data_IF_029403187724
#
_entry.id   IF_029403187724
#
_cell.length_a   1.000
_cell.length_b   1.000
_cell.length_c   1.000
_cell.angle_alpha   90.00
_cell.angle_beta   90.00
_cell.angle_gamma   90.00
#
_symmetry.space_group_name_H-M   'P 1'
#
loop_
_entity.id
_entity.type
_entity.pdbx_description
1 polymer ?
#
# COMPACT_ATOMS: atom_id res chain seq x y z
N UNK A 1 -22.69 26.23 9.48
CA UNK A 1 -21.15 26.66 10.00
C UNK A 1 -20.51 27.05 8.63
N UNK A 2 -20.00 27.90 8.17
CA UNK A 2 -18.68 28.06 7.28
C UNK A 2 -17.57 27.44 7.73
N UNK A 3 -16.52 27.19 6.39
CA UNK A 3 -15.13 26.82 6.78
C UNK A 3 -14.43 28.02 7.66
N UNK A 4 -14.27 29.47 7.22
CA UNK A 4 -13.52 29.99 8.43
C UNK A 4 -13.70 30.38 9.60
N UNK A 5 -15.27 30.53 10.27
CA UNK A 5 -15.48 30.24 11.40
C UNK A 5 -15.00 28.96 12.02
N UNK A 6 -14.77 27.83 11.40
CA UNK A 6 -14.58 26.18 11.59
C UNK A 6 -13.15 26.52 12.05
N UNK A 7 -12.19 27.05 11.14
CA UNK A 7 -10.78 27.29 10.90
C UNK A 7 -10.35 27.93 11.91
N UNK A 8 -10.70 29.02 12.87
CA UNK A 8 -10.78 29.97 14.21
C UNK A 8 -11.22 29.01 15.37
N UNK A 9 -12.66 28.40 15.09
CA UNK A 9 -12.49 27.55 16.25
C UNK A 9 -11.34 26.57 16.58
N UNK A 10 -10.96 26.04 15.86
CA UNK A 10 -9.82 25.00 16.06
C UNK A 10 -8.78 25.92 16.62
N UNK A 11 -8.13 27.28 16.12
CA UNK A 11 -7.14 27.87 16.04
C UNK A 11 -7.65 28.31 17.62
N UNK A 12 -8.21 28.66 17.93
CA UNK A 12 -8.59 29.20 19.58
C UNK A 12 -8.49 28.02 20.31
N UNK A 13 -9.31 26.89 19.95
CA UNK A 13 -9.05 25.66 20.70
C UNK A 13 -7.87 25.39 20.83
N UNK A 14 -6.70 25.46 19.99
CA UNK A 14 -5.24 25.01 19.53
C UNK A 14 -5.42 23.58 19.00
N UNK A 15 -6.58 23.31 18.62
CA UNK A 15 -6.86 21.52 18.26
C UNK A 15 -6.73 21.49 16.97
N UNK A 16 -5.72 20.37 16.80
CA UNK A 16 -5.21 19.86 15.44
C UNK A 16 -6.40 19.03 14.75
N UNK A 17 -6.45 19.27 13.09
CA UNK A 17 -7.65 19.13 12.81
C UNK A 17 -7.66 17.44 12.66
N UNK A 18 -6.87 16.53 12.54
CA UNK A 18 -6.60 15.06 12.41
C UNK A 18 -6.77 14.90 14.47
N UNK A 19 -6.46 15.49 15.06
CA UNK A 19 -6.81 15.22 16.36
C UNK A 19 -8.55 15.04 16.75
N UNK A 20 -8.89 16.15 16.16
CA UNK A 20 -9.90 16.22 16.17
C UNK A 20 -10.84 14.88 15.59
N UNK A 21 -10.67 14.70 14.65
CA UNK A 21 -10.97 13.56 13.16
C UNK A 21 -11.19 12.25 14.45
N UNK A 22 -9.84 12.38 15.07
CA UNK A 22 -9.80 11.29 15.57
C UNK A 22 -10.59 10.75 16.93
N UNK A 23 -10.14 12.02 17.38
CA UNK A 23 -11.44 11.68 18.89
C UNK A 23 -13.01 11.97 18.72
N UNK A 24 -13.54 12.48 17.42
CA UNK A 24 -14.48 12.47 16.68
C UNK A 24 -15.32 10.99 16.29
N UNK A 25 -14.16 10.21 15.72
CA UNK A 25 -14.07 8.64 14.92
C UNK A 25 -14.50 8.04 16.42
N UNK A 26 -13.61 8.21 17.64
CA UNK A 26 -13.51 7.36 18.60
C UNK A 26 -14.79 7.63 19.40
N UNK A 27 -15.40 8.56 20.03
CA UNK A 27 -16.62 9.07 20.59
C UNK A 27 -18.04 8.37 19.24
N UNK A 28 -18.03 8.79 18.40
CA UNK A 28 -19.01 8.24 17.41
C UNK A 28 -18.68 6.70 17.41
N UNK A 29 -17.82 5.80 17.10
CA UNK A 29 -17.85 4.39 17.37
C UNK A 29 -17.99 3.85 18.85
N UNK A 30 -18.46 4.71 19.59
CA UNK A 30 -18.88 4.04 21.01
C UNK A 30 -20.04 4.77 20.90
N UNK A 31 -20.81 5.76 20.72
CA UNK A 31 -21.79 6.57 21.23
C UNK A 31 -22.73 6.62 20.32
N UNK A 32 -22.48 5.83 19.34
CA UNK A 32 -23.20 5.83 17.75
C UNK A 32 -23.19 5.21 16.91
N UNK A 33 -22.71 3.66 17.57
CA UNK A 33 -22.39 2.51 16.52
C UNK A 33 -23.31 2.07 15.08
N UNK A 34 -24.33 2.38 15.27
CA UNK A 34 -25.07 1.73 13.89
C UNK A 34 -25.09 3.24 13.07
N UNK A 35 -25.32 4.22 13.59
CA UNK A 35 -25.36 5.43 12.30
C UNK A 35 -23.87 5.88 11.79
N UNK A 36 -23.00 5.81 12.87
CA UNK A 36 -21.69 5.57 12.86
C UNK A 36 -20.79 4.55 11.51
N UNK A 37 -21.55 3.59 11.59
CA UNK A 37 -21.29 2.56 10.60
C UNK A 37 -21.99 2.61 8.85
N UNK A 38 -23.26 3.11 8.99
CA UNK A 38 -23.96 3.72 7.77
C UNK A 38 -23.19 4.91 7.35
N UNK A 39 -23.07 5.89 8.23
CA UNK A 39 -22.11 6.92 7.50
C UNK A 39 -20.62 6.42 7.06
N UNK A 40 -19.79 5.91 7.95
CA UNK A 40 -18.74 5.17 7.10
C UNK A 40 -18.72 4.52 6.01
N UNK A 41 -20.05 3.71 5.82
CA UNK A 41 -19.66 3.09 4.65
C UNK A 41 -20.17 3.81 3.38
N UNK A 42 -21.35 4.60 3.58
CA UNK A 42 -21.85 6.00 2.38
C UNK A 42 -20.52 6.48 2.67
N UNK A 43 -19.55 6.29 3.21
CA UNK A 43 -18.09 8.17 2.88
C UNK A 43 -17.15 6.87 1.74
N UNK A 44 -17.06 5.52 2.38
CA UNK A 44 -15.97 4.59 1.60
C UNK A 44 -16.48 4.23 0.09
N UNK A 45 -18.32 4.00 0.07
CA UNK A 45 -18.64 3.87 -1.36
C UNK A 45 -18.62 5.03 -1.87
N UNK A 46 -18.14 6.43 -1.45
CA UNK A 46 -17.89 7.64 -2.12
C UNK A 46 -16.99 7.37 -2.97
N UNK A 47 -15.92 7.32 -1.67
CA UNK A 47 -14.61 7.64 -2.15
C UNK A 47 -13.99 6.64 -3.20
N UNK A 48 -14.73 5.22 -3.05
CA UNK A 48 -14.75 3.71 -4.29
C UNK A 48 -14.93 4.02 -5.71
N UNK A 49 -16.25 4.96 -5.70
CA UNK A 49 -17.07 5.27 -7.06
C UNK A 49 -16.60 6.41 -7.52
N UNK A 50 -16.33 7.30 -6.35
CA UNK A 50 -15.41 8.69 -7.17
C UNK A 50 -14.24 8.60 -7.96
N UNK A 51 -13.43 7.33 -7.54
CA UNK A 51 -12.34 7.18 -8.07
C UNK A 51 -12.38 6.40 -8.93
N UNK A 52 -13.49 5.35 -9.47
CA UNK A 52 -13.63 4.49 -10.43
C UNK A 52 -14.56 5.10 -12.07
N UNK A 53 -15.20 6.27 -11.47
CA UNK A 53 -16.09 6.80 -12.68
C UNK A 53 -15.62 8.21 -12.65
N UNK A 54 -15.67 9.26 -13.88
CA UNK A 54 -15.69 10.41 -13.52
C UNK A 54 -16.60 11.29 -12.77
N UNK A 55 -16.49 12.45 -12.65
CA UNK A 55 -17.34 13.27 -10.79
C UNK A 55 -19.11 12.65 -11.07
N UNK A 56 -19.53 12.30 -10.41
CA UNK A 56 -20.99 12.26 -10.33
C UNK A 56 -21.97 13.75 -10.25
N UNK A 57 -23.13 13.92 -10.77
CA UNK A 57 -23.86 15.22 -10.38
C UNK A 57 -24.13 15.51 -8.83
N UNK A 58 -23.74 16.57 -8.67
CA UNK A 58 -23.78 16.41 -7.34
C UNK A 58 -25.58 17.20 -6.57
N UNK A 59 -26.21 17.81 -8.03
CA UNK A 59 -27.61 17.25 -7.08
C UNK A 59 -28.77 16.44 -8.35
N UNK A 60 -28.65 15.42 -8.31
CA UNK A 60 -29.38 14.37 -8.68
C UNK A 60 -30.38 13.85 -7.65
N UNK A 61 -31.55 14.75 -6.90
CA UNK A 61 -32.43 14.02 -6.32
C UNK A 61 -32.66 12.65 -6.69
N UNK A 62 -32.53 11.38 -6.53
CA UNK A 62 -33.32 10.29 -7.01
C UNK A 62 -34.81 10.18 -6.63
N UNK A 63 -36.14 10.65 -7.46
CA UNK A 63 -36.98 10.43 -7.01
C UNK A 63 -37.34 9.16 -7.29
N UNK A 64 -37.99 8.12 -6.90
CA UNK A 64 -38.36 6.76 -7.16
C UNK A 64 -39.62 6.72 -7.62
N UNK A 65 -39.72 6.01 -9.10
CA UNK A 65 -40.93 5.46 -9.37
C UNK A 65 -40.62 5.48 -10.70
N UNK A 66 -39.93 4.28 -11.62
CA UNK A 66 -39.79 3.66 -12.56
C UNK A 66 -39.76 2.10 -12.86
N UNK A 67 -40.43 1.73 -12.45
CA UNK A 67 -41.16 0.35 -13.09
C UNK A 67 -40.82 -1.05 -13.23
N UNK A 68 -41.03 -1.68 -13.03
CA UNK A 68 -40.69 -3.92 -13.19
C UNK A 68 -40.64 -3.51 -14.50
N UNK A 69 -40.06 -3.68 -15.64
CA UNK A 69 -40.37 -4.73 -16.28
C UNK A 69 -38.87 -5.66 -15.90
N UNK A 70 -39.76 -6.68 -16.20
CA UNK A 70 -39.14 -7.82 -16.34
C UNK A 70 -38.62 -8.33 -17.00
N UNK A 71 -37.31 -8.00 -18.01
CA UNK A 71 -36.77 -8.64 -18.96
C UNK A 71 -36.26 -10.38 -18.17
N UNK A 72 -36.39 -11.40 -18.65
CA UNK A 72 -35.45 -12.58 -18.52
C UNK A 72 -34.57 -12.56 -19.56
N UNK A 73 -33.09 -12.26 -19.83
CA UNK A 73 -32.32 -12.12 -20.11
C UNK A 73 -31.46 -13.05 -19.34
N UNK A 74 -30.88 -14.13 -20.10
CA UNK A 74 -29.97 -15.30 -20.24
C UNK A 74 -28.57 -14.42 -19.16
N UNK A 75 -28.44 -15.02 -18.12
CA UNK A 75 -26.94 -15.52 -17.75
C UNK A 75 -26.08 -15.00 -18.54
N UNK A 76 -25.28 -13.76 -17.92
CA UNK A 76 -23.79 -13.21 -18.02
C UNK A 76 -24.00 -12.49 -16.53
N UNK A 77 -23.68 -13.97 -15.60
CA UNK A 77 -22.94 -13.68 -14.42
C UNK A 77 -22.07 -12.23 -14.89
N UNK A 78 -21.94 -11.46 -14.05
CA UNK A 78 -21.14 -10.31 -13.90
C UNK A 78 -19.64 -10.59 -13.46
N UNK A 79 -19.37 -11.98 -12.86
CA UNK A 79 -18.11 -11.85 -11.88
C UNK A 79 -17.59 -13.24 -13.29
N UNK A 80 -17.56 -13.21 -14.21
CA UNK A 80 -16.51 -13.52 -14.94
C UNK A 80 -15.32 -13.28 -15.54
N UNK A 81 -14.18 -13.67 -14.40
CA UNK A 81 -13.03 -13.44 -14.53
C UNK A 81 -11.66 -14.22 -13.77
N UNK A 82 -12.73 -15.25 -12.74
CA UNK A 82 -11.97 -16.15 -11.50
C UNK A 82 -10.89 -17.36 -12.25
N UNK A 83 -10.86 -17.17 -13.33
CA UNK A 83 -10.18 -18.72 -13.89
C UNK A 83 -8.62 -18.17 -14.17
N UNK A 84 -7.51 -17.05 -13.89
CA UNK A 84 -6.31 -16.68 -13.89
C UNK A 84 -5.44 -17.26 -12.81
N UNK A 85 -6.47 -16.89 -11.16
CA UNK A 85 -5.42 -17.32 -10.24
C UNK A 85 -4.37 -18.71 -10.17
N UNK A 86 -5.11 -19.51 -10.79
CA UNK A 86 -4.03 -20.45 -10.93
C UNK A 86 -2.83 -21.07 -11.88
N UNK A 87 -3.23 -20.15 -13.01
CA UNK A 87 -2.49 -19.86 -14.21
C UNK A 87 -1.20 -18.88 -13.79
N UNK A 88 -1.87 -17.50 -12.95
CA UNK A 88 -0.47 -16.72 -12.87
C UNK A 88 -0.07 -17.05 -11.60
N UNK A 89 -0.72 -17.41 -10.64
CA UNK A 89 0.30 -18.59 -9.53
C UNK A 89 0.90 -19.40 -10.21
N UNK A 90 1.28 -20.53 -11.24
CA UNK A 90 2.06 -21.02 -11.73
C UNK A 90 3.03 -20.29 -12.22
N UNK A 91 3.11 -19.52 -13.16
CA UNK A 91 4.05 -18.27 -14.07
C UNK A 91 4.81 -18.43 -13.01
N UNK A 92 4.35 -16.96 -11.64
CA UNK A 92 5.15 -16.61 -10.37
C UNK A 92 5.68 -17.92 -9.90
N UNK A 93 5.51 -18.73 -9.57
CA UNK A 93 6.24 -20.39 -9.04
C UNK A 93 7.50 -20.24 -9.66
N UNK A 94 7.09 -20.71 -11.04
CA UNK A 94 8.21 -20.41 -11.95
C UNK A 94 9.18 -19.78 -11.67
N UNK A 95 8.89 -18.24 -12.16
CA UNK A 95 9.90 -17.20 -11.92
C UNK A 95 10.71 -17.21 -10.71
N UNK A 96 9.70 -17.67 -9.45
CA UNK A 96 10.20 -17.83 -8.13
C UNK A 96 11.43 -18.74 -8.01
N UNK A 97 11.07 -19.74 -8.27
CA UNK A 97 11.96 -21.08 -9.35
C UNK A 97 13.30 -20.47 -9.31
N UNK A 98 13.54 -19.57 -10.27
CA UNK A 98 14.45 -19.23 -11.21
C UNK A 98 15.10 -17.81 -10.61
N UNK A 99 14.18 -17.74 -9.62
CA UNK A 99 15.11 -16.42 -8.62
C UNK A 99 15.55 -16.92 -7.64
N UNK A 100 15.43 -18.23 -6.79
CA UNK A 100 15.62 -18.76 -5.84
C UNK A 100 16.42 -19.75 -5.95
N UNK A 101 16.76 -20.17 -7.68
CA UNK A 101 18.18 -21.17 -8.12
C UNK A 101 19.10 -19.39 -9.25
N UNK A 102 20.47 -19.11 -8.84
CA UNK A 102 20.82 -18.82 -9.23
C UNK A 102 21.42 -17.52 -9.45
N UNK A 103 22.88 -17.47 -9.36
CA UNK A 103 23.95 -16.44 -9.60
C UNK A 103 23.58 -15.73 -11.61
N UNK A 104 22.61 -15.38 -11.92
CA UNK A 104 22.69 -14.93 -12.97
C UNK A 104 22.87 -13.57 -13.45
N UNK A 105 22.98 -13.68 -14.53
CA UNK A 105 23.21 -12.13 -15.21
C UNK A 105 22.56 -11.48 -14.89
N UNK A 106 22.96 -10.10 -14.50
CA UNK A 106 21.66 -8.82 -14.25
C UNK A 106 20.66 -8.55 -15.39
N UNK A 107 20.91 -9.22 -17.00
CA UNK A 107 20.50 -8.51 -17.49
C UNK A 107 19.18 -10.22 -17.59
N UNK A 108 19.87 -10.95 -16.93
CA UNK A 108 18.56 -11.98 -17.33
C UNK A 108 17.75 -12.21 -15.35
N UNK A 109 17.74 -11.26 -14.77
CA UNK A 109 17.10 -10.95 -13.33
C UNK A 109 16.43 -9.93 -14.18
N UNK A 110 16.62 -9.17 -15.02
CA UNK A 110 15.78 -8.03 -15.25
C UNK A 110 14.51 -8.56 -16.44
N UNK A 111 15.35 -9.66 -16.70
CA UNK A 111 14.23 -9.96 -17.73
C UNK A 111 13.01 -10.82 -17.23
N UNK A 112 13.08 -11.28 -16.21
CA UNK A 112 12.77 -12.37 -15.02
C UNK A 112 11.89 -11.33 -13.99
N UNK A 113 11.92 -10.33 -13.77
CA UNK A 113 11.51 -9.32 -12.84
C UNK A 113 10.04 -8.67 -13.87
N UNK A 114 10.74 -7.92 -14.92
CA UNK A 114 9.81 -7.66 -16.43
C UNK A 114 8.04 -8.76 -16.46
N UNK A 115 8.81 -10.21 -16.50
CA UNK A 115 7.77 -10.86 -16.51
C UNK A 115 6.86 -11.52 -15.66
N UNK A 116 7.59 -10.85 -14.67
CA UNK A 116 6.71 -10.58 -13.35
C UNK A 116 5.89 -9.75 -13.19
N UNK A 117 6.03 -8.34 -13.60
CA UNK A 117 5.69 -7.04 -13.75
C UNK A 117 4.04 -7.19 -14.51
N UNK A 118 4.67 -7.89 -15.94
CA UNK A 118 3.45 -8.03 -17.04
C UNK A 118 2.31 -8.92 -16.56
N UNK A 119 2.45 -9.88 -15.23
CA UNK A 119 1.69 -10.65 -14.74
C UNK A 119 0.69 -9.80 -14.13
N UNK A 120 -0.45 -10.39 -14.07
CA UNK A 120 -1.56 -9.42 -12.85
C UNK A 120 -1.54 -10.03 -12.02
N UNK A 121 -0.55 -9.82 -11.12
CA UNK A 121 -0.78 -10.51 -9.75
C UNK A 121 -1.62 -10.25 -8.58
N UNK A 122 -2.61 -11.09 -8.60
CA UNK A 122 -3.48 -10.89 -7.51
C UNK A 122 -3.25 -11.19 -6.18
N UNK A 123 -3.78 -10.98 -4.64
CA UNK A 123 -3.12 -10.77 -3.58
C UNK A 123 -3.49 -12.74 -3.11
N UNK A 124 -3.98 -13.01 -3.62
CA UNK A 124 -3.99 -14.78 -2.98
C UNK A 124 -3.12 -15.24 -3.84
N UNK A 125 -1.93 -14.65 -5.18
CA UNK A 125 -0.68 -15.52 -6.20
C UNK A 125 0.39 -14.87 -5.01
N UNK A 126 0.39 -13.07 -5.03
CA UNK A 126 0.96 -13.26 -4.11
C UNK A 126 1.35 -13.90 -2.36
N UNK A 127 0.37 -14.12 -2.02
CA UNK A 127 0.54 -15.02 -0.78
C UNK A 127 0.64 -16.63 -0.94
N UNK A 128 0.20 -16.95 -2.26
CA UNK A 128 0.35 -18.31 -2.30
C UNK A 128 1.78 -18.90 -3.01
N UNK A 129 2.23 -17.82 -3.24
CA UNK A 129 4.30 -18.01 -3.98
C UNK A 129 5.27 -17.61 -2.85
N UNK A 130 4.93 -16.71 -2.15
CA UNK A 130 6.08 -16.52 -1.42
C UNK A 130 7.17 -15.20 -2.62
N UNK A 131 6.39 -14.65 -2.94
CA UNK A 131 7.25 -13.85 -4.45
C UNK A 131 7.54 -13.13 -3.82
N UNK A 132 6.69 -12.49 -2.98
CA UNK A 132 7.46 -10.96 -2.64
C UNK A 132 8.62 -10.69 -1.47
N UNK A 133 8.89 -11.95 -0.93
CA UNK A 133 10.05 -11.67 -0.08
C UNK A 133 11.68 -12.06 -1.16
N UNK A 134 11.43 -12.41 -2.40
CA UNK A 134 12.71 -12.95 -3.17
C UNK A 134 12.50 -11.70 -3.73
N UNK A 135 12.06 -10.59 -4.06
CA UNK A 135 11.79 -9.48 -4.92
C UNK A 135 12.80 -8.17 -4.23
N UNK A 136 11.94 -8.56 -2.56
CA UNK A 136 12.42 -7.53 -1.59
C UNK A 136 14.15 -7.25 -0.94
N UNK A 137 15.12 -7.56 -2.09
CA UNK A 137 16.54 -7.89 -2.04
C UNK A 137 17.55 -6.60 -2.67
N UNK A 138 17.18 -5.32 -2.30
CA UNK A 138 17.71 -4.33 -3.43
C UNK A 138 17.62 -2.96 -2.81
N UNK A 139 17.42 -2.76 -1.77
CA UNK A 139 17.41 -1.75 -0.57
C UNK A 139 18.91 -1.69 -0.12
N UNK A 140 19.06 -2.62 0.41
CA UNK A 140 20.24 -2.16 1.87
C UNK A 140 21.29 -3.55 1.95
N UNK A 141 21.77 -3.86 0.76
CA UNK A 141 22.88 -4.55 0.77
C UNK A 141 24.06 -4.43 0.84
N UNK A 142 25.28 -3.90 1.81
CA UNK A 142 26.42 -3.74 2.32
C UNK A 142 27.58 -4.12 0.95
N UNK A 143 27.83 -3.16 0.52
CA UNK A 143 28.67 -3.82 -1.14
C UNK A 143 30.32 -4.31 0.34
N UNK A 144 30.52 -5.89 -0.05
CA UNK A 144 31.47 -6.55 0.07
C UNK A 144 32.19 -5.86 -1.09
N UNK A 145 33.13 -4.78 -0.18
CA UNK A 145 34.25 -4.53 -0.80
C UNK A 145 35.22 -5.51 -0.45
N UNK A 146 35.85 -6.12 -1.75
CA UNK A 146 36.86 -6.91 -2.02
C UNK A 146 38.23 -6.03 -1.53
N UNK A 147 39.04 -6.63 -0.41
CA UNK A 147 40.47 -5.94 -0.47
C UNK A 147 41.40 -6.35 -1.06
N UNK A 148 41.37 -5.60 -2.84
CA UNK A 148 42.42 -5.77 -3.19
C UNK A 148 43.70 -5.61 -2.72
N UNK A 149 44.67 -6.06 -2.62
CA UNK A 149 45.80 -6.61 -2.67
C UNK A 149 46.65 -5.10 -2.92
N UNK A 150 47.65 -4.26 -1.81
CA UNK A 150 48.27 -3.28 -2.10
C UNK A 150 48.97 -3.28 -0.41
N UNK A 151 49.98 -3.63 -0.53
CA UNK A 151 51.42 -3.09 0.05
C UNK A 151 51.35 -2.01 0.52
N UNK A 152 51.48 -1.68 2.51
CA UNK A 152 52.58 -1.23 2.69
C UNK A 152 51.96 -0.61 4.27
N UNK A 153 52.53 -1.35 5.27
CA UNK A 153 53.43 -0.59 6.40
C UNK A 153 52.23 -0.54 7.31
N UNK A 154 52.48 -1.39 8.71
CA UNK A 154 51.78 -1.30 9.96
C UNK A 154 52.31 -0.24 10.65
N UNK A 155 51.08 -0.01 11.60
CA UNK A 155 51.43 0.75 12.95
C UNK A 155 50.32 0.46 13.65
N UNK A 156 50.73 -0.40 14.20
CA UNK A 156 49.75 -0.95 15.71
C UNK A 156 49.08 0.08 16.56
N UNK A 157 48.12 0.62 17.01
CA UNK A 157 47.68 1.53 18.12
C UNK A 157 46.37 1.08 19.08
N UNK A 158 46.76 0.99 19.77
CA UNK A 158 45.91 0.34 20.74
C UNK A 158 44.73 1.34 21.26
N UNK A 159 43.40 1.27 21.64
CA UNK A 159 42.26 1.66 22.22
C UNK A 159 42.80 2.53 23.13
N UNK A 160 42.67 4.16 23.06
CA UNK A 160 43.04 4.60 24.37
C UNK A 160 41.25 5.40 24.78
N UNK A 161 40.77 4.23 25.83
CA UNK A 161 39.39 4.83 27.01
C UNK A 161 40.17 6.19 27.42
N UNK A 162 39.47 7.44 27.10
CA UNK A 162 39.17 8.35 28.35
C UNK A 162 37.55 9.09 27.66
N UNK A 163 37.24 9.50 28.48
CA UNK A 163 35.58 10.78 28.12
C UNK A 163 36.13 11.54 28.57
N UNK A 164 36.17 13.15 28.39
CA UNK A 164 35.81 13.99 28.95
C UNK A 164 36.58 15.51 27.71
N UNK A 165 34.89 16.15 27.78
CA UNK A 165 35.41 17.48 26.85
C UNK A 165 33.95 18.19 26.80
N UNK A 166 33.27 18.63 28.48
CA UNK A 166 32.19 19.89 28.82
C UNK A 166 32.87 20.30 27.77
N UNK A 167 31.63 21.27 27.16
CA UNK A 167 31.46 22.62 26.57
C UNK A 167 31.03 23.57 27.88
N UNK A 168 31.92 24.29 28.53
CA UNK A 168 31.23 25.36 28.82
C UNK A 168 31.80 26.82 28.47
N UNK A 169 30.13 27.59 28.44
CA UNK A 169 30.13 28.71 28.44
C UNK A 169 29.27 29.28 29.67
#
# INVERSE_FOLDING_TARGET
>A
MDLDNYRSILDNASVDIWLLIDAALAVASVDYTDEFKRRREGIVERIYTTTSASPPCRNCVANNNAETEKIVEEELNPHGGLFNDDENKKKILEIKQQLEYTNQSEDTLVELLHNLDDIDITFQALKGTHIGSHVTYDEDSPQQKTPHNGHHQSLDFVCSTNPRCEYSI
#
